data_IF_086416634608
#
_entry.id   IF_086416634608
#
_cell.length_a   1.000
_cell.length_b   1.000
_cell.length_c   1.000
_cell.angle_alpha   90.00
_cell.angle_beta   90.00
_cell.angle_gamma   90.00
#
_symmetry.space_group_name_H-M   'P 1'
#
loop_
_entity.id
_entity.type
_entity.pdbx_description
1 polymer ?
#
# COMPACT_ATOMS: atom_id res chain seq x y z
N UNK A 1 -42.61 10.79 -0.17
CA UNK A 1 -42.57 11.40 1.30
C UNK A 1 -42.44 10.07 2.48
N UNK A 2 -41.31 9.98 2.90
CA UNK A 2 -41.24 8.99 3.87
C UNK A 2 -41.47 9.50 5.03
N UNK A 3 -42.46 9.08 5.71
CA UNK A 3 -42.61 9.20 6.90
C UNK A 3 -41.87 8.00 8.26
N UNK A 4 -41.68 8.89 8.68
CA UNK A 4 -41.22 8.31 10.26
C UNK A 4 -41.76 8.00 11.44
N UNK A 5 -42.63 6.65 11.76
CA UNK A 5 -43.36 7.22 12.96
C UNK A 5 -42.74 5.81 14.10
N UNK A 6 -42.30 6.94 14.42
CA UNK A 6 -41.72 6.40 15.15
C UNK A 6 -42.06 5.91 17.16
N UNK A 7 -42.83 5.50 16.97
CA UNK A 7 -43.55 4.56 17.94
C UNK A 7 -42.76 3.85 18.25
N UNK A 8 -41.93 3.65 19.45
CA UNK A 8 -41.17 2.43 20.27
C UNK A 8 -39.25 2.32 20.18
N UNK A 9 -38.98 3.16 19.78
CA UNK A 9 -37.31 3.24 19.35
C UNK A 9 -36.73 3.73 20.05
N UNK A 10 -36.37 2.96 21.09
CA UNK A 10 -35.05 3.35 22.14
C UNK A 10 -33.92 3.89 21.43
N UNK A 11 -33.19 4.77 22.32
CA UNK A 11 -31.86 5.07 22.50
C UNK A 11 -30.83 4.14 21.99
N UNK A 12 -30.90 3.00 22.20
CA UNK A 12 -30.20 1.93 22.12
C UNK A 12 -30.17 1.43 20.20
N UNK A 13 -31.45 1.44 20.17
CA UNK A 13 -31.63 1.01 18.94
C UNK A 13 -31.41 1.80 17.66
N UNK A 14 -31.73 3.13 17.82
CA UNK A 14 -30.91 4.26 17.35
C UNK A 14 -29.32 4.14 17.06
N UNK A 15 -28.47 4.16 18.09
CA UNK A 15 -27.71 3.62 18.55
C UNK A 15 -26.65 2.89 17.60
N UNK A 16 -27.55 1.73 18.26
CA UNK A 16 -26.96 0.37 16.50
C UNK A 16 -27.43 0.59 15.33
N UNK A 17 -28.48 1.42 14.87
CA UNK A 17 -28.72 1.61 13.25
C UNK A 17 -28.05 2.31 13.04
N UNK A 18 -27.23 3.72 13.99
CA UNK A 18 -26.29 4.26 13.70
C UNK A 18 -25.06 3.86 12.94
N UNK A 19 -24.47 2.88 14.10
CA UNK A 19 -23.29 2.47 14.12
C UNK A 19 -23.32 1.23 12.62
N UNK A 20 -24.18 0.48 12.65
CA UNK A 20 -24.15 -0.34 11.33
C UNK A 20 -24.46 0.57 10.32
N UNK A 21 -24.84 1.60 10.31
CA UNK A 21 -24.99 2.30 8.94
C UNK A 21 -23.44 2.77 8.49
N UNK A 22 -23.07 3.70 9.77
CA UNK A 22 -21.37 4.02 9.58
C UNK A 22 -20.28 2.96 9.25
N UNK A 23 -20.39 2.45 9.68
CA UNK A 23 -19.85 0.44 9.55
C UNK A 23 -20.08 0.32 8.28
N UNK A 24 -20.93 0.19 7.76
CA UNK A 24 -21.66 -0.04 6.29
C UNK A 24 -20.62 0.96 5.37
N UNK A 25 -20.45 2.15 5.52
CA UNK A 25 -20.10 3.00 4.56
C UNK A 25 -18.32 3.12 4.62
N UNK A 26 -17.72 3.19 6.11
CA UNK A 26 -16.72 2.95 5.90
C UNK A 26 -15.56 1.56 5.93
N UNK A 27 -16.75 0.78 5.24
CA UNK A 27 -16.46 -0.70 4.80
C UNK A 27 -16.45 -0.70 3.26
N UNK A 28 -17.16 0.56 2.54
CA UNK A 28 -17.03 0.43 1.16
C UNK A 28 -16.09 1.61 0.80
N UNK A 29 -15.53 2.57 1.92
CA UNK A 29 -14.35 3.24 1.50
C UNK A 29 -12.94 2.37 1.74
N UNK A 30 -13.31 1.61 2.75
CA UNK A 30 -11.82 0.94 2.95
C UNK A 30 -11.89 -0.43 1.75
N UNK A 31 -12.31 -0.63 1.28
CA UNK A 31 -12.63 -1.55 -0.17
C UNK A 31 -12.13 -0.84 -1.36
N UNK A 32 -12.62 0.23 -1.69
CA UNK A 32 -12.26 1.38 -2.69
C UNK A 32 -11.01 1.92 -2.19
N UNK A 33 -10.43 2.02 -1.12
CA UNK A 33 -9.08 2.68 -1.05
C UNK A 33 -7.90 1.34 -1.09
N UNK A 34 -8.37 0.04 -0.79
CA UNK A 34 -7.73 -1.36 -0.88
C UNK A 34 -7.61 -1.44 -2.53
N UNK A 35 -8.37 -1.63 -3.19
CA UNK A 35 -8.48 -1.70 -4.68
C UNK A 35 -7.60 -0.54 -5.37
N UNK A 36 -7.24 0.29 -4.62
CA UNK A 36 -6.15 1.11 -5.09
C UNK A 36 -4.62 0.73 -5.04
N UNK A 37 -4.57 -1.15 -4.78
CA UNK A 37 -3.40 -1.40 -5.14
C UNK A 37 -3.27 -1.17 -6.82
N UNK A 38 -2.89 0.08 -6.48
CA UNK A 38 -1.67 0.66 -7.86
C UNK A 38 -1.30 -0.14 -8.25
N UNK A 39 -1.28 -1.19 -9.80
CA UNK A 39 -0.19 -1.70 -9.95
C UNK A 39 0.91 -0.69 -10.14
N UNK A 40 1.46 -0.55 -9.10
CA UNK A 40 2.66 0.65 -8.48
C UNK A 40 3.80 -0.52 -9.53
N UNK A 41 4.77 0.46 -10.27
CA UNK A 41 5.67 0.20 -10.91
C UNK A 41 6.67 -0.58 -10.61
N UNK A 42 6.47 -2.40 -10.09
CA UNK A 42 7.21 -2.60 -9.46
C UNK A 42 8.55 -2.92 -9.82
N UNK A 43 8.93 -2.51 -11.13
CA UNK A 43 10.32 -2.56 -11.47
C UNK A 43 10.76 -1.15 -11.55
N UNK A 44 11.88 -0.81 -10.46
CA UNK A 44 12.29 0.80 -11.09
C UNK A 44 13.57 0.52 -11.87
N UNK A 45 13.61 1.20 -12.36
CA UNK A 45 15.17 1.71 -12.38
C UNK A 45 16.40 1.55 -12.05
N UNK A 46 17.91 1.24 -12.11
CA UNK A 46 18.80 1.57 -11.11
C UNK A 46 18.77 3.22 -10.32
N UNK A 47 18.20 4.03 -11.14
CA UNK A 47 18.17 5.19 -11.15
C UNK A 47 17.08 5.90 -10.18
N UNK A 48 15.77 5.05 -10.39
CA UNK A 48 14.72 5.50 -9.44
C UNK A 48 14.98 4.58 -8.04
N UNK A 49 16.04 3.31 -8.16
CA UNK A 49 16.19 2.66 -6.78
C UNK A 49 17.31 3.57 -6.11
N UNK A 50 18.22 3.85 -6.38
CA UNK A 50 19.04 4.80 -6.07
C UNK A 50 17.93 6.11 -5.00
N UNK A 51 17.40 7.04 -5.75
CA UNK A 51 16.83 8.00 -5.74
C UNK A 51 15.79 7.23 -4.60
N UNK A 52 14.99 6.21 -4.55
CA UNK A 52 14.05 5.94 -3.86
C UNK A 52 15.08 5.47 -2.22
N UNK A 53 15.83 4.98 -2.43
CA UNK A 53 16.56 4.35 -1.65
C UNK A 53 17.99 5.74 -0.38
N UNK A 54 17.75 6.83 -0.94
CA UNK A 54 18.98 7.87 -1.21
C UNK A 54 20.53 7.42 -1.03
N UNK A 55 20.71 6.41 -1.76
CA UNK A 55 21.76 5.79 -2.29
C UNK A 55 22.95 6.33 -3.78
N UNK A 56 23.97 5.86 -3.28
CA UNK A 56 24.53 6.04 -4.60
C UNK A 56 24.66 4.50 -5.18
N UNK A 57 24.88 4.84 -7.03
CA UNK A 57 25.22 3.90 -8.03
C UNK A 57 26.45 2.57 -7.64
N UNK A 58 27.46 2.93 -6.81
CA UNK A 58 28.25 2.13 -6.34
C UNK A 58 27.42 1.34 -4.57
N UNK A 59 26.69 1.99 -4.10
CA UNK A 59 26.24 0.77 -2.99
C UNK A 59 25.04 0.32 -3.52
N UNK A 60 24.05 0.49 -4.35
CA UNK A 60 23.41 -0.13 -4.67
C UNK A 60 23.84 -1.73 -5.78
N UNK A 61 24.91 -1.68 -6.54
CA UNK A 61 25.96 -2.68 -6.77
C UNK A 61 26.10 -3.26 -5.88
N UNK A 62 26.89 -2.73 -4.88
CA UNK A 62 27.57 -3.64 -3.86
C UNK A 62 26.26 -4.60 -3.14
N UNK A 63 25.00 -3.96 -3.06
CA UNK A 63 23.93 -4.67 -2.49
C UNK A 63 23.84 -5.69 -3.64
N UNK A 64 23.28 -5.74 -4.57
CA UNK A 64 23.21 -6.46 -5.29
C UNK A 64 24.43 -7.91 -5.52
N UNK A 65 25.51 -6.98 -4.99
CA UNK A 65 27.01 -8.64 -4.79
C UNK A 65 26.80 -9.31 -3.69
N UNK A 66 26.34 -8.25 -2.42
CA UNK A 66 25.71 -8.78 -1.45
C UNK A 66 24.79 -10.07 -1.56
N UNK A 67 23.79 -9.66 -2.42
CA UNK A 67 22.89 -10.51 -2.31
C UNK A 67 21.50 -9.97 -1.87
N UNK A 68 22.22 -8.90 -1.03
CA UNK A 68 20.66 -8.09 -0.09
C UNK A 68 19.80 -7.59 -1.41
N UNK A 69 20.18 -7.65 -2.41
CA UNK A 69 18.81 -7.31 -3.40
C UNK A 69 19.05 -7.80 -4.56
N UNK A 70 18.06 -8.38 -5.52
CA UNK A 70 18.22 -9.10 -6.53
C UNK A 70 18.11 -8.09 -8.11
N UNK A 71 19.41 -7.95 -8.77
CA UNK A 71 19.00 -7.22 -10.28
C UNK A 71 18.73 -7.84 -10.86
N UNK A 72 17.61 -7.32 -11.69
CA UNK A 72 16.80 -7.72 -13.26
C UNK A 72 17.39 -7.57 -14.51
N UNK A 73 17.81 -8.12 -15.01
CA UNK A 73 18.24 -7.50 -16.25
C UNK A 73 17.06 -7.62 -17.61
N UNK A 74 16.99 -6.36 -18.34
CA UNK A 74 16.27 -6.67 -19.37
C UNK A 74 16.37 -5.47 -20.18
N UNK A 75 17.05 -5.74 -21.56
CA UNK A 75 16.70 -4.75 -22.76
C UNK A 75 18.33 -4.19 -22.62
N UNK A 76 19.25 -4.62 -22.06
CA UNK A 76 20.40 -3.91 -21.27
C UNK A 76 20.01 -2.97 -20.21
N UNK A 77 19.20 -2.72 -19.81
CA UNK A 77 18.98 -2.02 -18.50
C UNK A 77 18.58 -2.90 -17.57
N UNK A 78 19.12 -2.58 -15.89
CA UNK A 78 19.18 -3.40 -14.80
C UNK A 78 17.56 -2.56 -13.81
N UNK A 79 16.72 -3.29 -13.17
CA UNK A 79 16.04 -3.41 -12.74
C UNK A 79 15.73 -3.74 -11.18
N UNK A 80 14.86 -2.95 -10.40
CA UNK A 80 15.51 -3.54 -8.74
C UNK A 80 13.52 -3.65 -8.91
N UNK A 81 13.06 -4.59 -7.78
CA UNK A 81 11.60 -4.59 -7.19
C UNK A 81 11.40 -3.73 -6.43
N UNK A 82 10.53 -2.94 -6.63
CA UNK A 82 10.09 -1.99 -5.02
C UNK A 82 10.01 -2.70 -3.78
N UNK A 83 8.78 -3.34 -3.90
CA UNK A 83 9.12 -4.72 -2.95
C UNK A 83 9.97 -4.94 -1.94
N UNK A 84 11.17 -5.64 -3.08
CA UNK A 84 12.36 -5.63 -2.52
C UNK A 84 13.34 -4.94 -1.44
N UNK A 85 13.36 -3.22 -2.40
CA UNK A 85 13.72 -2.72 -1.62
C UNK A 85 12.95 -1.97 -0.27
N UNK A 86 11.94 -2.10 -0.05
CA UNK A 86 11.34 -1.68 1.26
C UNK A 86 11.69 -2.43 2.37
N UNK A 87 11.66 -3.93 1.54
CA UNK A 87 12.27 -4.94 2.77
C UNK A 87 13.82 -4.90 3.42
N UNK A 88 14.22 -4.09 2.30
CA UNK A 88 15.44 -3.97 2.89
C UNK A 88 15.76 -2.85 4.34
N UNK A 89 14.46 -1.76 3.61
CA UNK A 89 14.93 -0.92 4.87
C UNK A 89 14.12 -1.61 6.17
N UNK A 90 13.24 -2.51 6.32
CA UNK A 90 12.72 -3.34 7.18
C UNK A 90 13.33 -3.66 7.99
N UNK A 91 14.46 -4.54 7.36
CA UNK A 91 15.13 -5.17 8.16
C UNK A 91 16.48 -4.75 8.47
N UNK A 92 16.64 -4.06 8.54
CA UNK A 92 17.69 -2.78 9.13
C UNK A 92 17.05 -2.30 10.57
N UNK A 93 15.90 -1.90 10.63
CA UNK A 93 15.28 -1.44 11.60
C UNK A 93 14.73 -1.84 12.83
#
# INVERSE_FOLDING_TARGET
>A
MKNFQGFGLSVEDLQVMITEAVASELRKVRDLVSSSQTVEKDLLTRDEACRFLDISYTTIWEYGKKDLIKPKKLGGRVYYSKSELLNLLNDVA
#
